data_IF_334757914217
#
_entry.id   IF_334757914217
#
_cell.length_a   1.000
_cell.length_b   1.000
_cell.length_c   1.000
_cell.angle_alpha   90.00
_cell.angle_beta   90.00
_cell.angle_gamma   90.00
#
_symmetry.space_group_name_H-M   'P 1'
#
loop_
_entity.id
_entity.type
_entity.pdbx_description
1 polymer ?
#
# COMPACT_ATOMS: atom_id res chain seq x y z
N UNK A 1 -17.01 16.02 -32.34
CA UNK A 1 -17.16 15.96 -31.67
C UNK A 1 -16.56 14.11 -31.43
N UNK A 2 -15.13 14.40 -30.23
CA UNK A 2 -14.48 12.78 -30.45
C UNK A 2 -15.13 11.83 -29.31
N UNK A 3 -15.65 11.08 -29.56
CA UNK A 3 -16.06 10.09 -28.74
C UNK A 3 -15.03 9.22 -28.39
N UNK A 4 -15.03 9.98 -27.32
CA UNK A 4 -13.82 9.63 -25.98
C UNK A 4 -14.21 8.36 -25.85
N UNK A 5 -13.19 6.89 -25.78
CA UNK A 5 -13.60 5.78 -25.30
C UNK A 5 -13.77 5.69 -23.88
N UNK A 6 -15.29 5.14 -24.08
CA UNK A 6 -15.66 4.88 -22.15
C UNK A 6 -14.57 4.77 -21.26
N UNK A 7 -14.26 5.59 -19.99
CA UNK A 7 -13.19 5.64 -19.10
C UNK A 7 -13.48 4.12 -17.98
N UNK A 8 -15.07 3.90 -17.76
CA UNK A 8 -15.70 2.81 -17.13
C UNK A 8 -16.14 1.24 -18.14
N UNK A 9 -16.53 0.54 -17.01
CA UNK A 9 -16.77 -0.77 -17.97
C UNK A 9 -16.06 -1.58 -18.47
N UNK A 10 -14.42 -1.25 -18.54
CA UNK A 10 -13.25 -1.81 -18.57
C UNK A 10 -12.65 -2.91 -18.18
N UNK A 11 -13.79 -4.09 -17.92
CA UNK A 11 -13.26 -4.95 -16.97
C UNK A 11 -11.89 -5.81 -17.16
N UNK A 12 -11.49 -6.34 -18.54
CA UNK A 12 -10.17 -6.57 -19.20
C UNK A 12 -9.10 -5.68 -18.73
N UNK A 13 -9.51 -4.62 -18.40
CA UNK A 13 -8.25 -3.55 -17.81
C UNK A 13 -8.16 -3.94 -16.28
N UNK A 14 -9.41 -3.69 -15.12
CA UNK A 14 -9.38 -3.95 -13.94
C UNK A 14 -8.64 -6.06 -13.73
N UNK A 15 -8.94 -7.13 -14.76
CA UNK A 15 -8.70 -7.84 -14.37
C UNK A 15 -7.11 -8.07 -14.40
N UNK A 16 -6.66 -6.97 -15.40
CA UNK A 16 -5.07 -7.17 -16.04
C UNK A 16 -4.57 -6.52 -15.29
N UNK A 17 -4.61 -5.62 -14.99
CA UNK A 17 -4.08 -4.96 -14.13
C UNK A 17 -4.27 -5.20 -12.28
N UNK A 18 -4.95 -6.18 -12.38
CA UNK A 18 -4.35 -6.39 -10.57
C UNK A 18 -4.14 -7.39 -10.45
N UNK A 19 -4.16 -8.53 -11.88
CA UNK A 19 -3.35 -9.37 -11.73
C UNK A 19 -2.00 -9.23 -12.55
N UNK A 20 -1.71 -8.17 -12.65
CA UNK A 20 -0.16 -7.82 -13.21
C UNK A 20 0.45 -7.09 -11.91
N UNK A 21 -0.40 -6.04 -11.30
CA UNK A 21 0.03 -5.50 -9.70
C UNK A 21 -0.26 -6.59 -8.77
N UNK A 22 -0.75 -7.90 -8.73
CA UNK A 22 -0.53 -9.17 -7.49
C UNK A 22 0.86 -9.79 -8.04
N UNK A 23 0.90 -10.37 -9.09
CA UNK A 23 2.26 -10.79 -9.52
C UNK A 23 3.08 -10.49 -9.13
N UNK A 24 3.33 -8.87 -9.34
CA UNK A 24 4.61 -8.06 -9.29
C UNK A 24 4.37 -8.19 -7.90
N UNK A 25 3.62 -7.83 -7.06
CA UNK A 25 3.90 -7.95 -5.28
C UNK A 25 4.27 -9.70 -4.74
N UNK A 26 3.46 -10.53 -5.74
CA UNK A 26 3.92 -11.89 -5.18
C UNK A 26 5.37 -12.38 -5.58
N UNK A 27 6.03 -11.70 -6.69
CA UNK A 27 6.94 -12.32 -6.94
C UNK A 27 8.59 -11.76 -6.32
N UNK A 28 7.94 -10.37 -4.92
CA UNK A 28 8.85 -10.47 -4.24
C UNK A 28 8.53 -11.22 -2.91
N UNK A 29 6.77 -11.05 -2.60
CA UNK A 29 6.41 -11.42 -1.32
C UNK A 29 5.57 -12.81 -1.37
N UNK A 30 6.53 -13.63 -1.10
CA UNK A 30 6.20 -15.57 -1.32
C UNK A 30 5.56 -15.93 0.17
N UNK A 31 4.21 -15.56 0.26
CA UNK A 31 3.44 -16.33 1.74
C UNK A 31 4.08 -17.50 1.94
N UNK A 32 4.53 -17.84 3.48
CA UNK A 32 4.60 -19.36 4.13
C UNK A 32 3.85 -19.71 5.02
N UNK A 33 3.55 -18.56 6.05
CA UNK A 33 2.60 -18.84 7.05
C UNK A 33 0.66 -18.19 6.71
N UNK A 34 -0.21 -18.85 7.45
CA UNK A 34 -1.50 -18.18 7.58
C UNK A 34 -1.17 -16.86 7.39
N UNK A 35 -0.60 -16.35 8.40
CA UNK A 35 -0.55 -15.01 8.84
C UNK A 35 0.03 -14.53 7.77
N UNK A 36 1.34 -14.21 6.70
CA UNK A 36 1.60 -14.26 5.60
C UNK A 36 0.35 -13.93 4.45
N UNK A 37 -0.38 -14.75 4.55
CA UNK A 37 -1.65 -14.88 3.68
C UNK A 37 -2.57 -13.94 3.67
N UNK A 38 -2.81 -13.95 5.27
CA UNK A 38 -3.79 -12.70 5.79
C UNK A 38 -3.03 -11.59 5.15
N UNK A 39 -1.88 -11.13 5.26
CA UNK A 39 -1.41 -10.05 4.83
C UNK A 39 -1.54 -9.76 3.49
N UNK A 40 -1.23 -10.69 2.55
CA UNK A 40 -1.24 -10.13 1.06
C UNK A 40 -2.95 -10.41 0.46
N UNK A 41 -3.34 -11.07 1.13
CA UNK A 41 -5.08 -10.88 1.50
C UNK A 41 -5.55 -9.83 1.32
N UNK A 42 -5.24 -9.25 2.22
CA UNK A 42 -5.87 -7.65 2.66
C UNK A 42 -5.15 -6.85 1.83
N UNK A 43 -4.33 -6.98 1.00
CA UNK A 43 -3.18 -6.46 0.58
C UNK A 43 -4.35 -6.18 -1.29
N UNK A 44 -4.23 -7.27 -1.41
CA UNK A 44 -4.97 -7.86 -2.64
C UNK A 44 -6.71 -7.37 -2.98
N UNK A 45 -7.14 -7.60 -1.88
CA UNK A 45 -8.38 -7.19 -1.63
C UNK A 45 -8.84 -5.21 -2.29
N UNK A 46 -7.45 -4.50 -1.19
CA UNK A 46 -7.17 -2.89 -1.48
C UNK A 46 -6.64 -2.99 -2.99
N UNK A 47 -6.00 -3.41 -3.89
CA UNK A 47 -5.66 -3.47 -5.28
C UNK A 47 -6.94 -3.60 -6.17
N UNK A 48 -7.39 -4.89 -5.64
CA UNK A 48 -8.94 -5.02 -6.42
C UNK A 48 -9.93 -4.07 -6.54
N UNK A 49 -10.35 -3.58 -5.19
CA UNK A 49 -11.02 -2.74 -4.78
C UNK A 49 -10.64 -1.35 -5.86
N UNK A 50 -9.10 -0.48 -5.37
CA UNK A 50 -8.69 0.07 -6.49
C UNK A 50 -9.02 0.24 -7.90
N UNK A 51 -8.81 -1.31 -8.61
CA UNK A 51 -9.08 -0.71 -10.06
C UNK A 51 -10.06 -1.40 -10.39
N UNK A 52 -11.08 -2.05 -9.39
CA UNK A 52 -12.69 -2.03 -9.54
C UNK A 52 -13.25 -0.50 -10.27
N UNK A 53 -12.72 0.61 -9.14
CA UNK A 53 -13.45 1.90 -9.02
C UNK A 53 -12.62 2.22 -10.25
N UNK A 54 -11.36 2.58 -10.91
CA UNK A 54 -10.63 2.93 -11.81
C UNK A 54 -10.82 2.71 -12.83
N UNK A 55 -11.60 1.33 -13.45
CA UNK A 55 -12.04 1.14 -14.92
C UNK A 55 -13.02 0.29 -15.15
N UNK A 56 -13.58 -0.37 -13.77
CA UNK A 56 -14.64 -1.41 -13.89
C UNK A 56 -16.13 -0.29 -13.59
N UNK A 57 -16.07 0.03 -12.36
CA UNK A 57 -17.54 0.73 -11.43
C UNK A 57 -17.01 2.09 -10.72
N UNK A 58 -17.72 3.34 -11.15
CA UNK A 58 -16.66 4.19 -10.12
C UNK A 58 -17.54 4.51 -9.24
N UNK A 59 -18.19 3.96 -8.22
CA UNK A 59 -18.77 3.96 -7.00
C UNK A 59 -18.94 4.84 -6.03
N UNK A 60 -17.42 5.69 -6.32
CA UNK A 60 -16.93 7.04 -5.67
C UNK A 60 -17.22 8.17 -6.03
N UNK A 61 -17.23 8.48 -7.90
CA UNK A 61 -17.81 8.83 -8.44
C UNK A 61 -19.54 9.43 -8.19
N UNK A 62 -20.13 8.10 -8.83
CA UNK A 62 -21.30 7.58 -8.82
C UNK A 62 -22.18 8.07 -7.29
N UNK A 63 -21.46 7.96 -6.36
CA UNK A 63 -21.68 8.10 -4.54
C UNK A 63 -21.80 9.77 -4.23
N UNK A 64 -20.64 10.62 -5.10
CA UNK A 64 -20.39 11.69 -4.94
C UNK A 64 -21.13 12.71 -5.71
N UNK A 65 -21.76 12.28 -7.31
CA UNK A 65 -22.02 13.05 -8.21
C UNK A 65 -22.75 14.09 -8.16
N UNK A 66 -24.02 14.03 -7.26
CA UNK A 66 -24.81 15.30 -7.10
C UNK A 66 -23.86 16.31 -6.12
N UNK A 67 -23.30 16.19 -5.77
CA UNK A 67 -21.99 16.75 -4.52
C UNK A 67 -20.91 17.44 -5.64
N UNK A 68 -20.53 16.84 -6.62
CA UNK A 68 -19.39 16.84 -7.09
C UNK A 68 -20.24 17.98 -8.38
N UNK A 69 -21.25 17.58 -9.19
CA UNK A 69 -22.18 18.19 -9.93
C UNK A 69 -22.64 19.98 -9.65
N UNK A 70 -22.76 19.75 -8.32
CA UNK A 70 -23.33 21.29 -7.58
C UNK A 70 -22.08 22.04 -7.50
N UNK A 71 -20.94 21.39 -7.03
CA UNK A 71 -19.76 22.12 -6.73
C UNK A 71 -18.61 22.74 -7.90
N UNK A 72 -19.09 21.22 -8.85
CA UNK A 72 -17.96 21.38 -9.79
C UNK A 72 -18.99 21.36 -11.78
N UNK A 73 -19.64 22.37 -11.71
CA UNK A 73 -20.61 22.45 -12.84
C UNK A 73 -20.38 21.57 -14.42
N UNK A 74 -18.82 21.78 -14.26
CA UNK A 74 -17.91 21.75 -16.03
C UNK A 74 -17.28 19.92 -15.85
N UNK A 75 -17.67 19.60 -14.67
CA UNK A 75 -16.78 18.49 -14.07
C UNK A 75 -17.46 17.15 -15.01
N UNK A 76 -16.57 16.44 -15.61
CA UNK A 76 -17.15 15.59 -16.69
C UNK A 76 -16.95 14.10 -15.86
N UNK A 77 -17.86 13.88 -15.12
CA UNK A 77 -18.13 12.54 -14.19
C UNK A 77 -17.63 11.21 -14.85
N UNK A 78 -17.88 10.88 -15.82
CA UNK A 78 -17.61 10.07 -16.76
C UNK A 78 -16.26 9.61 -17.39
N UNK A 79 -15.88 10.65 -16.78
CA UNK A 79 -14.02 11.19 -18.03
C UNK A 79 -13.23 10.32 -16.74
N UNK A 80 -12.11 9.88 -17.54
CA UNK A 80 -10.87 9.19 -16.61
C UNK A 80 -10.33 10.33 -15.65
N UNK A 81 -10.52 11.70 -15.88
CA UNK A 81 -9.60 12.64 -15.02
C UNK A 81 -10.42 12.73 -13.87
N UNK A 82 -11.74 12.71 -14.26
CA UNK A 82 -12.51 13.01 -12.75
C UNK A 82 -12.53 11.96 -11.69
N UNK A 83 -11.59 10.80 -11.55
CA UNK A 83 -10.94 9.59 -10.69
C UNK A 83 -9.91 10.34 -10.21
N UNK A 84 -9.38 11.28 -10.39
CA UNK A 84 -8.32 11.77 -10.01
C UNK A 84 -8.51 12.92 -9.06
N UNK A 85 -9.61 12.74 -7.70
CA UNK A 85 -10.24 13.49 -7.19
C UNK A 85 -9.37 14.65 -6.22
N UNK A 86 -8.06 14.26 -6.48
CA UNK A 86 -7.40 14.94 -5.52
C UNK A 86 -6.85 16.35 -6.45
N UNK A 87 -6.86 16.24 -7.75
CA UNK A 87 -6.95 17.29 -9.01
C UNK A 87 -7.84 18.37 -8.64
N UNK A 88 -9.26 17.64 -8.91
CA UNK A 88 -9.94 18.45 -8.85
C UNK A 88 -10.74 19.35 -7.48
N UNK A 89 -9.87 18.68 -6.14
CA UNK A 89 -10.68 19.20 -4.68
C UNK A 89 -9.92 20.45 -4.99
N UNK A 90 -8.53 20.72 -5.63
CA UNK A 90 -7.63 21.31 -5.12
C UNK A 90 -7.09 22.34 -6.61
N UNK A 91 -8.42 22.30 -7.48
CA UNK A 91 -8.22 23.30 -8.63
C UNK A 91 -7.64 23.19 -9.46
N UNK A 92 -6.62 21.84 -9.51
CA UNK A 92 -5.22 21.95 -10.59
C UNK A 92 -5.80 21.71 -12.15
N UNK A 93 -5.12 22.74 -12.36
CA UNK A 93 -5.43 22.91 -13.69
C UNK A 93 -4.50 21.93 -14.53
N UNK A 94 -4.45 21.12 -15.98
CA UNK A 94 -3.72 20.37 -16.73
C UNK A 94 -3.99 18.66 -16.56
N UNK A 95 -2.91 18.19 -16.64
CA UNK A 95 -3.07 16.61 -17.00
C UNK A 95 -2.69 16.14 -15.61
N UNK A 96 -3.96 15.31 -14.78
CA UNK A 96 -3.78 15.24 -12.93
C UNK A 96 -2.51 13.77 -13.17
N UNK A 97 -2.13 13.45 -14.58
CA UNK A 97 -0.94 12.33 -14.12
C UNK A 97 0.37 13.31 -13.58
N UNK A 98 0.51 14.53 -14.17
CA UNK A 98 1.43 15.67 -13.73
C UNK A 98 1.67 16.33 -12.47
N UNK A 99 0.15 15.76 -11.65
CA UNK A 99 -0.02 16.79 -10.37
C UNK A 99 0.63 16.25 -9.47
N UNK A 100 1.46 17.17 -8.65
CA UNK A 100 2.47 17.36 -7.29
C UNK A 100 1.87 15.21 -6.29
N UNK A 101 0.40 15.82 -6.34
CA UNK A 101 0.51 14.37 -5.32
C UNK A 101 0.39 12.80 -6.49
N UNK A 102 0.18 13.38 -7.50
CA UNK A 102 -0.04 12.01 -8.53
C UNK A 102 1.80 11.48 -8.51
N UNK A 103 2.75 12.75 -8.74
CA UNK A 103 3.72 12.36 -8.78
C UNK A 103 4.72 12.01 -7.44
N UNK A 104 4.15 12.62 -6.55
CA UNK A 104 4.48 11.93 -4.20
C UNK A 104 4.03 10.49 -4.57
N UNK A 105 2.74 10.23 -5.59
CA UNK A 105 2.64 8.59 -4.86
C UNK A 105 3.84 7.90 -5.93
N UNK A 106 4.17 7.97 -7.23
CA UNK A 106 5.38 7.39 -7.81
C UNK A 106 6.45 7.26 -6.72
N UNK A 107 6.85 7.84 -5.93
CA UNK A 107 7.83 7.78 -4.65
C UNK A 107 7.37 6.75 -3.78
N UNK A 108 6.71 7.52 -3.29
CA UNK A 108 5.78 6.36 -1.99
C UNK A 108 5.77 4.51 -2.68
N UNK A 109 5.46 4.15 -4.28
CA UNK A 109 4.84 3.08 -4.54
C UNK A 109 6.56 2.71 -4.59
N UNK A 110 7.71 3.35 -5.24
CA UNK A 110 8.97 3.06 -5.76
C UNK A 110 9.54 2.51 -4.22
N UNK A 111 9.37 3.22 -3.49
CA UNK A 111 9.96 3.09 -2.33
C UNK A 111 9.30 2.04 -1.52
N UNK A 112 8.35 1.79 -1.21
CA UNK A 112 6.84 0.93 -0.80
C UNK A 112 7.75 -0.88 -1.33
N UNK A 113 7.71 -0.41 -2.62
CA UNK A 113 8.07 -1.67 -3.33
C UNK A 113 9.66 -2.44 -2.99
N UNK A 114 10.54 -1.51 -2.64
CA UNK A 114 11.69 -1.32 -2.86
C UNK A 114 11.83 -2.29 -1.22
N UNK A 115 11.52 -1.64 -0.36
CA UNK A 115 11.48 -2.08 0.90
C UNK A 115 10.34 -3.59 1.19
N UNK A 116 9.48 -2.98 0.62
CA UNK A 116 9.05 -4.88 0.51
C UNK A 116 9.87 -6.09 -0.01
N UNK A 117 10.63 -5.92 -1.16
CA UNK A 117 11.65 -6.74 -1.86
C UNK A 117 12.38 -6.89 -0.50
N UNK A 118 13.59 -5.93 -0.10
CA UNK A 118 14.13 -5.74 0.53
C UNK A 118 14.29 -6.45 2.15
N UNK A 119 12.65 -6.26 2.43
CA UNK A 119 12.89 -6.80 3.87
C UNK A 119 12.13 -8.31 3.88
N UNK A 120 11.26 -8.85 2.87
CA UNK A 120 10.84 -9.99 2.18
C UNK A 120 12.31 -10.89 2.19
N UNK A 121 13.30 -10.80 1.12
CA UNK A 121 14.53 -11.16 1.11
C UNK A 121 15.01 -11.63 2.56
N UNK A 122 15.28 -10.66 3.45
CA UNK A 122 15.76 -11.17 5.00
C UNK A 122 15.04 -12.06 5.67
N UNK A 123 13.47 -12.01 5.41
CA UNK A 123 12.73 -12.55 6.17
C UNK A 123 12.59 -13.94 5.33
N UNK A 124 12.29 -14.46 4.38
CA UNK A 124 12.10 -15.05 3.78
C UNK A 124 13.55 -16.26 4.53
N UNK A 125 14.61 -15.76 3.97
CA UNK A 125 15.64 -16.79 4.38
C UNK A 125 16.08 -16.91 5.95
N UNK A 126 15.23 -15.60 6.90
CA UNK A 126 15.62 -16.07 8.27
C UNK A 126 14.21 -17.19 8.28
N UNK A 127 12.89 -17.33 8.15
CA UNK A 127 12.25 -18.22 8.06
C UNK A 127 12.52 -19.21 7.69
N UNK A 128 13.31 -19.64 6.39
CA UNK A 128 14.12 -20.84 6.44
C UNK A 128 15.09 -21.29 7.39
N UNK A 129 15.53 -20.56 7.69
CA UNK A 129 16.61 -21.20 8.59
C UNK A 129 16.57 -21.12 10.41
N UNK A 130 14.92 -21.04 10.73
CA UNK A 130 14.61 -20.67 11.45
C UNK A 130 15.45 -19.71 12.73
N UNK A 131 15.84 -18.84 11.94
CA UNK A 131 15.65 -17.47 12.95
C UNK A 131 15.89 -16.41 12.64
N UNK A 132 16.14 -15.50 13.84
CA UNK A 132 14.94 -14.15 13.35
C UNK A 132 16.24 -13.41 12.43
N UNK A 133 15.14 -12.46 12.09
CA UNK A 133 15.57 -11.62 11.10
C UNK A 133 15.63 -10.39 11.45
N UNK A 134 17.05 -10.10 11.34
CA UNK A 134 17.97 -8.56 12.41
C UNK A 134 18.81 -8.01 11.46
N UNK A 135 18.92 -8.39 10.13
CA UNK A 135 19.31 -7.56 9.07
C UNK A 135 18.73 -6.40 8.30
N UNK A 136 19.56 -5.85 7.50
CA UNK A 136 18.79 -4.83 6.63
C UNK A 136 17.67 -3.69 7.29
N UNK A 137 16.55 -3.75 6.46
CA UNK A 137 15.46 -3.35 7.28
C UNK A 137 15.53 -3.30 8.69
N UNK A 138 15.35 -5.00 9.10
CA UNK A 138 15.01 -5.44 10.19
C UNK A 138 16.32 -4.86 11.37
N UNK A 139 17.43 -4.31 10.94
CA UNK A 139 18.30 -3.91 12.01
C UNK A 139 17.55 -2.33 12.83
N UNK A 140 16.57 -2.15 12.41
CA UNK A 140 16.61 -0.64 12.59
C UNK A 140 15.07 -0.73 12.95
N UNK A 141 14.18 -1.39 11.97
CA UNK A 141 12.52 -1.97 12.17
C UNK A 141 12.06 -3.24 12.31
N UNK A 142 10.91 -3.33 13.14
CA UNK A 142 10.80 -5.13 13.25
C UNK A 142 9.82 -5.78 12.52
N UNK A 143 9.14 -4.32 11.69
CA UNK A 143 8.03 -5.38 10.90
C UNK A 143 8.08 -3.87 9.36
N UNK A 144 9.61 -4.07 8.45
CA UNK A 144 9.33 -3.46 7.28
C UNK A 144 8.30 -3.82 6.32
N UNK A 145 8.18 -4.96 6.68
CA UNK A 145 7.22 -5.74 5.57
C UNK A 145 6.10 -4.84 5.58
N UNK A 146 5.23 -4.39 6.63
CA UNK A 146 3.80 -3.91 7.14
C UNK A 146 3.99 -2.41 7.07
N UNK A 147 5.32 -1.77 6.68
CA UNK A 147 5.38 -0.55 6.99
C UNK A 147 5.32 -0.18 4.84
N UNK A 148 6.21 -1.23 4.50
CA UNK A 148 6.28 -1.21 3.00
C UNK A 148 4.74 -1.41 1.93
N UNK A 149 4.06 -2.13 2.91
CA UNK A 149 2.53 -2.54 2.21
C UNK A 149 2.20 -1.11 2.49
N UNK A 150 1.96 -0.16 3.49
CA UNK A 150 1.36 1.09 4.28
C UNK A 150 1.55 2.04 3.08
N UNK A 151 3.24 2.53 2.55
CA UNK A 151 3.27 3.12 1.85
C UNK A 151 2.75 2.68 0.53
N UNK A 152 2.63 2.02 0.01
CA UNK A 152 2.36 1.06 -1.21
C UNK A 152 0.89 1.62 -0.99
N UNK A 153 0.09 1.18 -0.40
CA UNK A 153 -1.38 1.52 0.00
C UNK A 153 -1.48 3.09 0.01
N UNK A 154 -0.73 3.96 0.59
CA UNK A 154 -0.86 5.51 0.77
C UNK A 154 -0.01 5.95 -1.03
N UNK A 155 0.59 5.14 -1.45
CA UNK A 155 0.81 5.71 -2.89
C UNK A 155 -0.06 5.52 -3.63
N UNK A 156 -1.32 4.86 -3.40
CA UNK A 156 -2.21 4.45 -4.49
C UNK A 156 -2.99 5.26 -4.00
N UNK A 157 -3.40 5.85 -2.77
CA UNK A 157 -4.48 6.66 -2.47
C UNK A 157 -4.09 8.72 -2.87
N UNK A 158 -2.79 8.30 -2.79
CA UNK A 158 -2.19 10.06 -3.32
C UNK A 158 -2.50 9.82 -4.94
N UNK A 159 -2.52 8.74 -5.73
CA UNK A 159 -2.88 8.54 -6.80
C UNK A 159 -4.24 8.66 -7.22
N UNK A 160 -5.13 7.87 -6.73
CA UNK A 160 -6.93 7.60 -7.23
C UNK A 160 -7.54 7.21 -5.76
N UNK A 161 -7.70 8.35 -5.04
CA UNK A 161 -8.53 8.53 -3.60
C UNK A 161 -9.83 7.53 -3.87
N UNK A 162 -10.34 6.58 -3.78
CA UNK A 162 -11.79 6.26 -3.61
C UNK A 162 -12.54 6.40 -2.03
N UNK A 163 -14.07 6.25 -1.98
CA UNK A 163 -14.43 6.39 -0.53
C UNK A 163 -13.97 5.30 -0.15
N UNK A 164 -13.97 4.02 -1.28
CA UNK A 164 -13.90 2.56 -0.52
C UNK A 164 -12.20 2.30 -0.13
N UNK A 165 -11.78 2.81 -0.82
CA UNK A 165 -9.63 2.76 -0.79
C UNK A 165 -9.44 3.30 0.59
N UNK A 166 -10.20 5.07 0.67
CA UNK A 166 -10.23 5.45 2.07
C UNK A 166 -10.90 4.84 3.06
N UNK A 167 -12.09 4.48 3.39
CA UNK A 167 -12.58 3.69 4.69
C UNK A 167 -11.44 1.94 4.91
N UNK A 168 -10.96 1.62 3.70
CA UNK A 168 -10.27 0.06 3.76
C UNK A 168 -9.04 0.40 4.56
N UNK A 169 -7.87 1.87 3.92
CA UNK A 169 -7.31 2.25 4.24
C UNK A 169 -6.34 1.95 5.85
N UNK A 170 -7.72 2.67 7.23
CA UNK A 170 -7.36 2.65 8.43
C UNK A 170 -7.82 1.58 8.83
N UNK A 171 -8.48 0.42 8.15
CA UNK A 171 -8.97 -0.74 8.93
C UNK A 171 -7.67 -1.69 8.51
N UNK A 172 -6.81 -1.38 7.60
CA UNK A 172 -5.72 -2.16 6.89
C UNK A 172 -4.59 -1.45 7.85
N UNK A 173 -4.56 -0.15 8.24
CA UNK A 173 -3.40 0.11 9.21
C UNK A 173 -3.70 -0.62 10.80
N UNK A 174 -4.83 -1.00 11.28
CA UNK A 174 -4.94 -1.19 12.62
C UNK A 174 -4.89 -3.09 12.33
N UNK A 175 -5.46 -3.37 11.35
CA UNK A 175 -5.20 -5.22 11.02
C UNK A 175 -3.24 -5.35 10.80
N UNK A 176 -2.85 -4.21 10.33
CA UNK A 176 -1.08 -4.33 10.32
C UNK A 176 -0.72 -4.39 11.73
N UNK A 177 -0.88 -2.91 12.85
CA UNK A 177 -0.88 -3.38 13.83
C UNK A 177 -0.53 -4.32 14.81
N UNK A 178 -2.06 -4.98 14.38
CA UNK A 178 -2.48 -5.94 15.26
C UNK A 178 -1.67 -7.22 14.74
N UNK A 179 -1.64 -7.36 13.81
CA UNK A 179 -0.75 -8.68 13.47
C UNK A 179 0.64 -8.35 13.72
N UNK A 180 1.28 -7.45 13.85
CA UNK A 180 2.43 -7.02 14.47
C UNK A 180 2.62 -7.81 15.67
N UNK A 181 1.91 -7.29 16.48
CA UNK A 181 1.46 -7.30 18.06
C UNK A 181 1.24 -9.01 18.18
N UNK A 182 1.12 -9.60 17.24
CA UNK A 182 0.70 -10.86 17.60
C UNK A 182 1.70 -11.93 17.33
N UNK A 183 2.59 -11.04 16.31
CA UNK A 183 3.89 -11.97 15.38
C UNK A 183 5.18 -11.69 16.80
N UNK A 184 5.04 -9.97 17.34
CA UNK A 184 6.20 -10.02 18.63
C UNK A 184 6.06 -11.08 19.65
N UNK A 185 4.68 -11.24 20.18
CA UNK A 185 4.01 -12.30 20.63
C UNK A 185 4.66 -13.97 20.61
N UNK A 186 4.76 -14.16 19.28
CA UNK A 186 5.41 -15.53 18.72
C UNK A 186 7.02 -15.58 18.99
N UNK A 187 7.27 -14.53 18.43
CA UNK A 187 8.74 -14.39 18.59
C UNK A 187 9.10 -14.36 19.58
N UNK A 188 9.07 -13.82 20.76
CA UNK A 188 9.09 -14.33 22.22
C UNK A 188 9.14 -15.24 22.31
N UNK A 189 8.10 -16.21 22.52
CA UNK A 189 7.79 -17.87 23.00
C UNK A 189 8.79 -18.25 22.21
N UNK A 190 9.21 -17.97 20.56
CA UNK A 190 10.03 -18.73 19.98
C UNK A 190 11.70 -18.80 20.72
N UNK A 191 11.96 -17.45 20.85
CA UNK A 191 13.31 -17.31 20.77
C UNK A 191 13.62 -16.36 21.76
N UNK A 192 12.82 -15.95 22.51
CA UNK A 192 12.95 -15.73 24.26
C UNK A 192 14.51 -14.35 24.19
N UNK A 193 14.95 -14.54 25.50
CA UNK A 193 16.28 -13.55 25.22
C UNK A 193 17.11 -12.85 24.20
N UNK A 194 16.86 -14.21 23.09
CA UNK A 194 17.44 -13.29 21.65
C UNK A 194 16.72 -12.61 20.91
N UNK A 195 15.50 -12.34 21.05
CA UNK A 195 14.36 -11.89 20.72
C UNK A 195 14.37 -10.30 21.92
N UNK A 196 14.61 -10.10 22.97
CA UNK A 196 13.94 -9.19 23.74
C UNK A 196 15.40 -8.63 24.03
N UNK A 197 16.49 -8.89 23.81
CA UNK A 197 17.82 -8.34 22.94
C UNK A 197 17.65 -6.86 21.53
N UNK A 198 17.50 -7.77 20.76
CA UNK A 198 16.77 -7.09 19.50
C UNK A 198 15.95 -6.26 19.60
N UNK A 199 13.87 -6.32 20.62
CA UNK A 199 13.69 -5.61 21.18
C UNK A 199 14.20 -4.19 21.64
N UNK A 200 15.32 -4.45 22.35
CA UNK A 200 15.87 -3.29 23.01
C UNK A 200 16.66 -2.48 22.34
N UNK A 201 16.93 -2.99 20.94
CA UNK A 201 17.85 -2.23 19.67
C UNK A 201 17.40 -1.50 18.77
N UNK A 202 15.48 -2.22 18.43
CA UNK A 202 14.89 -1.63 17.18
C UNK A 202 13.68 -1.08 17.46
N UNK A 203 13.20 -0.77 17.03
CA UNK A 203 11.45 -0.12 16.94
C UNK A 203 10.26 -1.02 16.16
N UNK A 204 9.11 -0.92 16.43
CA UNK A 204 8.42 -1.44 16.21
C UNK A 204 8.11 -1.22 14.40
N UNK A 205 7.82 0.19 13.80
CA UNK A 205 7.76 0.72 12.68
C UNK A 205 8.36 1.50 12.53
N UNK A 206 8.99 2.80 13.26
CA UNK A 206 9.73 4.04 12.71
C UNK A 206 10.96 3.48 13.32
N UNK A 207 12.15 4.23 12.55
CA UNK A 207 13.42 3.84 13.23
C UNK A 207 13.69 5.09 13.94
N UNK A 208 14.14 5.02 15.60
CA UNK A 208 14.95 5.99 16.24
C UNK A 208 15.57 7.07 15.63
N UNK A 209 15.02 8.56 15.37
CA UNK A 209 16.05 9.70 15.16
C UNK A 209 16.94 9.45 16.36
N UNK A 210 18.18 9.77 16.13
CA UNK A 210 19.39 10.07 16.59
C UNK A 210 20.64 9.30 17.43
N UNK A 211 20.11 7.68 17.01
CA UNK A 211 21.22 6.45 17.12
C UNK A 211 21.91 6.51 16.12
N UNK A 212 23.17 7.94 16.01
CA UNK A 212 24.45 7.41 14.83
C UNK A 212 25.02 6.28 14.98
N UNK A 213 25.47 5.37 14.29
CA UNK A 213 26.08 4.15 14.07
C UNK A 213 27.18 4.23 14.83
N UNK A 214 27.85 4.33 16.62
CA UNK A 214 29.04 3.69 16.34
C UNK A 214 28.72 2.56 16.48
N UNK A 215 29.70 2.20 15.18
CA UNK A 215 30.53 1.29 14.36
C UNK A 215 32.11 1.13 15.01
N UNK A 216 32.21 0.15 15.97
CA UNK A 216 32.93 -0.23 16.41
C UNK A 216 33.47 -1.65 16.05
#
# INVERSE_FOLDING_TARGET
MSHDAPAYGLWMLVFSNSAIFLMFAFSFFKPQTARDWRTFGAFAAFIVALFVEMYGFPLTLYVMSGWLQTKYPNLDLLSHNSGHLWSTLLGEKGDPHFSPLHIASYVFLGFGFYLLSSAWNVLYHAQRRNSLATTGAYARIRHPQYVAFVLILFGFLLQWPTLLTLVMFPILLVMYGRLAITEEAEMRAQFGDAYESYVRRTTRFFPRMGQGSTAA
#
